data_IF_899116070628
#
_entry.id   IF_899116070628
#
_cell.length_a   1.000
_cell.length_b   1.000
_cell.length_c   1.000
_cell.angle_alpha   90.00
_cell.angle_beta   90.00
_cell.angle_gamma   90.00
#
_symmetry.space_group_name_H-M   'P 1'
#
loop_
_entity.id
_entity.type
_entity.pdbx_description
1 polymer ?
#
# COMPACT_ATOMS: atom_id res chain seq x y z
N UNK A 1 -12.37 -4.64 -10.52
CA UNK A 1 -12.44 -3.12 -11.51
C UNK A 1 -11.03 -3.57 -11.77
N UNK A 2 -11.02 -3.55 -13.01
CA UNK A 2 -9.55 -3.61 -13.78
C UNK A 2 -8.87 -2.83 -13.77
N UNK A 3 -7.90 -2.52 -13.48
CA UNK A 3 -6.75 -1.67 -13.54
C UNK A 3 -6.68 -1.57 -15.22
N UNK A 4 -7.03 -0.07 -15.48
CA UNK A 4 -6.40 0.14 -16.76
C UNK A 4 -5.01 0.57 -17.16
N UNK A 5 -4.32 -0.12 -18.60
CA UNK A 5 -3.47 -0.04 -18.76
C UNK A 5 -2.88 1.08 -19.07
N UNK A 6 -3.53 2.42 -19.76
CA UNK A 6 -3.07 3.56 -19.41
C UNK A 6 -2.97 4.90 -17.99
N UNK A 7 -3.73 3.68 -17.51
CA UNK A 7 -3.63 4.74 -16.31
C UNK A 7 -2.70 5.82 -15.91
N UNK A 8 -2.82 6.73 -15.52
CA UNK A 8 -1.90 8.30 -15.24
C UNK A 8 -1.46 8.84 -16.12
N UNK A 9 -1.85 8.25 -17.70
CA UNK A 9 -1.48 8.92 -18.52
C UNK A 9 -2.40 10.12 -19.28
N UNK A 10 -2.05 10.82 -20.09
CA UNK A 10 -2.95 12.06 -20.27
C UNK A 10 -4.05 11.80 -21.25
N UNK A 11 -5.30 12.62 -20.51
CA UNK A 11 -6.69 12.84 -21.48
C UNK A 11 -6.53 12.52 -22.67
N UNK A 12 -6.00 13.27 -23.31
CA UNK A 12 -4.86 14.20 -24.99
C UNK A 12 -4.94 13.19 -25.73
N UNK A 13 -5.15 12.38 -26.59
CA UNK A 13 -5.06 11.43 -27.75
C UNK A 13 -3.51 11.63 -28.05
N UNK A 14 -3.20 12.48 -28.68
CA UNK A 14 -2.00 12.37 -29.53
C UNK A 14 -0.54 12.73 -28.42
N UNK A 15 -0.91 13.00 -26.73
CA UNK A 15 -0.18 12.83 -25.68
C UNK A 15 0.12 11.74 -24.79
N UNK A 16 -1.55 10.78 -24.78
CA UNK A 16 -1.61 9.50 -24.49
C UNK A 16 -0.53 8.40 -25.44
N UNK A 17 -0.92 9.01 -26.90
CA UNK A 17 -0.10 7.91 -27.64
C UNK A 17 1.04 8.02 -27.26
N UNK A 18 2.32 9.46 -27.07
CA UNK A 18 3.57 9.86 -26.76
C UNK A 18 3.98 8.91 -25.59
N UNK A 19 2.83 8.94 -24.11
CA UNK A 19 3.53 8.62 -23.08
C UNK A 19 3.19 6.87 -23.27
N UNK A 20 2.45 6.24 -23.84
CA UNK A 20 2.30 5.13 -24.07
C UNK A 20 3.90 4.21 -24.86
N UNK A 21 4.13 5.13 -25.67
CA UNK A 21 5.29 4.95 -26.52
C UNK A 21 6.72 4.71 -26.03
N UNK A 22 6.88 5.96 -24.43
CA UNK A 22 7.91 5.86 -23.66
C UNK A 22 7.85 4.75 -22.60
N UNK A 23 6.57 4.96 -22.33
CA UNK A 23 6.11 4.02 -21.03
C UNK A 23 6.32 2.22 -21.67
N UNK A 24 6.33 1.87 -22.93
CA UNK A 24 6.58 0.33 -23.33
C UNK A 24 8.47 0.17 -23.67
N UNK A 25 8.83 1.32 -23.80
CA UNK A 25 10.44 1.46 -24.39
C UNK A 25 11.41 1.04 -22.51
N UNK A 26 10.02 1.34 -21.59
CA UNK A 26 10.87 1.29 -19.90
C UNK A 26 10.20 0.41 -19.11
N UNK A 27 9.27 -0.12 -19.67
CA UNK A 27 8.13 -0.38 -18.51
C UNK A 27 8.71 -1.97 -17.47
N UNK A 28 9.81 -2.55 -18.29
CA UNK A 28 10.42 -4.21 -18.14
C UNK A 28 11.96 -3.70 -18.21
N UNK A 29 12.46 -2.33 -17.22
CA UNK A 29 13.69 -2.16 -17.05
C UNK A 29 13.67 -2.65 -15.75
N UNK A 30 14.67 -2.97 -14.91
CA UNK A 30 15.23 -3.44 -13.85
C UNK A 30 14.94 -2.03 -12.62
N UNK A 31 13.98 -2.62 -11.49
CA UNK A 31 14.00 -1.47 -10.57
C UNK A 31 15.29 -1.30 -9.93
N UNK A 32 15.76 -0.21 -10.11
CA UNK A 32 16.79 0.14 -9.41
C UNK A 32 16.21 1.22 -8.14
N UNK A 33 16.14 0.43 -6.83
CA UNK A 33 15.34 1.41 -5.73
C UNK A 33 16.91 1.79 -4.39
N UNK A 34 17.86 2.85 -5.22
CA UNK A 34 19.06 3.19 -4.22
C UNK A 34 18.78 3.65 -2.59
N UNK A 35 17.23 3.81 -2.23
CA UNK A 35 16.81 3.88 -0.91
C UNK A 35 15.82 2.95 -0.70
N UNK A 36 15.78 3.22 0.62
CA UNK A 36 14.59 2.60 0.94
C UNK A 36 14.27 2.06 2.74
N UNK A 37 13.76 1.59 2.88
CA UNK A 37 13.69 0.83 4.55
C UNK A 37 13.22 -0.39 4.95
N UNK A 38 13.57 -1.02 3.89
CA UNK A 38 12.87 -2.60 3.27
C UNK A 38 13.75 -3.34 5.07
N UNK A 39 13.08 -4.02 6.26
CA UNK A 39 13.80 -4.75 6.47
C UNK A 39 15.32 -5.90 5.65
N UNK A 40 16.64 -6.08 6.27
CA UNK A 40 17.25 -6.91 5.54
C UNK A 40 16.93 -8.32 6.23
N UNK A 41 16.56 -8.44 7.16
CA UNK A 41 15.47 -9.81 7.79
C UNK A 41 15.05 -10.48 6.69
N UNK A 42 14.43 -10.08 6.13
CA UNK A 42 12.98 -10.08 4.80
C UNK A 42 13.96 -10.82 3.98
N UNK A 43 14.93 -10.66 3.52
CA UNK A 43 15.75 -11.10 2.69
C UNK A 43 16.70 -12.55 3.05
N UNK A 44 16.83 -12.00 4.32
CA UNK A 44 18.14 -13.37 5.03
C UNK A 44 17.45 -14.67 5.52
N UNK A 45 16.46 -14.32 6.41
CA UNK A 45 15.66 -15.28 6.44
C UNK A 45 15.02 -15.94 5.79
N UNK A 46 13.65 -15.21 4.93
CA UNK A 46 13.17 -15.81 3.76
C UNK A 46 11.41 -16.69 4.55
N UNK A 47 11.41 -15.50 5.62
CA UNK A 47 10.22 -16.45 6.19
C UNK A 47 9.42 -15.75 5.67
N UNK A 48 8.01 -16.90 5.57
CA UNK A 48 6.78 -15.67 5.18
C UNK A 48 6.25 -15.00 5.87
N UNK A 49 5.47 -13.94 5.29
CA UNK A 49 4.97 -13.39 6.40
C UNK A 49 4.12 -13.51 6.69
N UNK A 50 2.98 -13.44 7.77
CA UNK A 50 1.66 -14.19 8.84
C UNK A 50 1.01 -14.25 8.04
N UNK A 51 0.61 -12.68 7.25
CA UNK A 51 -1.04 -12.59 7.06
C UNK A 51 -1.20 -11.37 6.61
N UNK A 52 -2.27 -10.91 5.71
CA UNK A 52 -2.16 -9.42 4.94
C UNK A 52 -2.27 -8.55 6.03
N UNK A 53 -2.74 -8.31 6.76
CA UNK A 53 -2.52 -7.21 7.90
C UNK A 53 -1.35 -6.84 8.02
N UNK A 54 -0.47 -8.18 8.51
CA UNK A 54 0.74 -7.89 8.80
C UNK A 54 1.60 -7.30 7.89
N UNK A 55 1.36 -7.69 6.64
CA UNK A 55 1.96 -7.25 5.64
C UNK A 55 1.94 -5.94 5.39
N UNK A 56 0.43 -5.88 4.92
CA UNK A 56 -0.02 -4.21 4.05
C UNK A 56 -0.53 -3.10 5.04
N UNK A 57 -0.72 -3.64 5.97
CA UNK A 57 -1.92 -2.26 6.67
C UNK A 57 -0.99 -1.99 8.16
N UNK A 58 -0.46 -3.13 9.23
CA UNK A 58 0.45 -2.71 10.61
C UNK A 58 1.33 -1.86 10.19
N UNK A 59 2.34 -2.05 8.81
CA UNK A 59 3.59 -1.37 8.42
C UNK A 59 3.20 -0.06 7.74
N UNK A 60 2.22 0.14 7.24
CA UNK A 60 2.12 1.54 6.44
C UNK A 60 1.17 2.47 6.96
N UNK A 61 2.03 3.56 7.64
CA UNK A 61 1.74 4.65 8.02
C UNK A 61 0.78 6.04 6.75
N UNK A 62 0.68 5.38 5.88
CA UNK A 62 -0.47 6.05 5.18
C UNK A 62 -1.67 5.79 5.34
N UNK A 63 -1.73 4.32 5.26
CA UNK A 63 -2.58 3.83 5.31
C UNK A 63 -3.68 3.81 6.78
N UNK A 64 -2.12 3.43 8.17
CA UNK A 64 -2.86 3.89 9.45
C UNK A 64 -3.43 5.41 9.71
N UNK A 65 -2.66 6.40 8.90
CA UNK A 65 -2.34 7.72 9.08
C UNK A 65 -4.28 8.38 8.75
N UNK A 66 -4.63 7.69 7.68
CA UNK A 66 -5.94 7.80 7.15
C UNK A 66 -7.08 7.27 7.65
N UNK A 67 -6.75 6.43 8.14
CA UNK A 67 -8.18 5.18 9.25
C UNK A 67 -8.16 6.28 10.67
N UNK A 68 -6.48 6.53 11.07
CA UNK A 68 -6.89 7.65 12.16
C UNK A 68 -7.53 8.98 11.81
N UNK A 69 -7.33 9.83 10.82
CA UNK A 69 -7.66 10.95 11.06
C UNK A 69 -9.41 10.32 10.89
N UNK A 70 -10.43 9.60 10.79
CA UNK A 70 -11.31 9.30 10.47
C UNK A 70 -12.20 8.18 11.90
N UNK A 71 -10.78 8.59 13.08
CA UNK A 71 -11.03 8.28 14.42
C UNK A 71 -10.45 7.02 14.89
N UNK A 72 -10.19 5.84 13.82
CA UNK A 72 -9.83 4.61 14.20
C UNK A 72 -8.06 4.60 14.67
N UNK A 73 -8.64 4.13 16.08
CA UNK A 73 -7.04 3.92 16.93
C UNK A 73 -5.90 3.32 16.56
N UNK A 74 -4.31 3.68 16.56
CA UNK A 74 -3.19 3.08 15.77
C UNK A 74 -3.52 1.54 16.19
N UNK A 75 -3.71 1.44 17.80
CA UNK A 75 -3.52 -0.08 18.91
C UNK A 75 -4.96 -0.77 17.41
N UNK A 76 -6.22 -0.51 17.45
CA UNK A 76 -6.99 -0.89 16.56
C UNK A 76 -6.79 -1.40 15.81
N UNK A 77 -5.45 -0.90 14.77
CA UNK A 77 -4.68 -1.64 13.57
C UNK A 77 -3.60 -2.65 13.75
N UNK A 78 -3.58 -2.98 15.36
CA UNK A 78 -2.05 -3.59 15.20
C UNK A 78 -0.69 -3.08 15.47
N UNK A 79 -1.02 -1.62 15.19
CA UNK A 79 0.29 -0.28 15.45
C UNK A 79 1.07 -0.53 16.90
N UNK A 80 2.27 -1.26 17.10
CA UNK A 80 2.54 -1.07 18.71
C UNK A 80 2.28 0.02 19.66
N UNK A 81 2.28 0.60 20.39
CA UNK A 81 2.63 1.25 21.40
C UNK A 81 3.83 1.44 21.81
N UNK A 82 4.48 2.88 21.64
CA UNK A 82 5.92 3.22 22.70
C UNK A 82 5.91 2.56 23.54
N UNK A 83 4.55 2.42 24.81
CA UNK A 83 4.72 2.70 25.79
C UNK A 83 4.21 1.11 26.22
N UNK A 84 3.96 -0.19 25.26
CA UNK A 84 3.86 -1.50 25.67
C UNK A 84 2.20 -1.60 26.01
N UNK A 85 1.21 -0.37 25.22
CA UNK A 85 0.15 -0.76 25.83
C UNK A 85 0.07 -2.02 24.71
N UNK A 86 -1.33 -3.01 24.86
CA UNK A 86 -1.82 -3.76 23.45
C UNK A 86 -2.54 -3.30 22.90
N UNK A 87 -2.09 -4.04 21.89
CA UNK A 87 -2.87 -3.60 20.39
C UNK A 87 -3.75 -4.70 19.57
N UNK A 88 -4.49 -4.90 18.84
CA UNK A 88 -5.10 -5.72 18.28
C UNK A 88 -4.12 -6.49 17.90
N UNK A 89 -4.07 -8.03 17.77
CA UNK A 89 -3.61 -9.07 17.28
C UNK A 89 -3.92 -9.70 16.36
N UNK A 90 -5.61 -10.29 16.22
CA UNK A 90 -5.73 -10.68 15.40
C UNK A 90 -6.16 -9.99 13.72
N UNK A 91 -5.23 -10.19 13.10
CA UNK A 91 -4.96 -9.96 11.73
C UNK A 91 -6.05 -10.10 10.43
N UNK A 92 -7.16 -10.70 10.74
CA UNK A 92 -8.37 -10.73 10.71
C UNK A 92 -9.57 -9.39 10.87
N UNK A 93 -9.54 -9.19 12.17
CA UNK A 93 -9.84 -7.48 12.79
C UNK A 93 -9.49 -6.75 12.33
N UNK A 94 -7.79 -6.68 12.09
CA UNK A 94 -7.59 -5.53 11.44
C UNK A 94 -7.83 -5.65 10.23
N UNK A 95 -7.73 -6.62 8.96
CA UNK A 95 -7.79 -6.45 8.15
C UNK A 95 -9.19 -6.04 7.54
N UNK A 96 -10.36 -6.50 8.51
CA UNK A 96 -11.87 -6.01 8.56
C UNK A 96 -11.75 -4.72 8.60
N UNK A 97 -11.79 -4.31 9.38
CA UNK A 97 -11.45 -2.72 9.49
C UNK A 97 -11.03 -2.01 8.85
N UNK A 98 -9.44 -2.54 8.11
CA UNK A 98 -9.31 -1.90 7.21
C UNK A 98 -10.10 -1.72 5.68
N UNK A 99 -10.47 -2.89 5.43
CA UNK A 99 -11.63 -3.23 4.07
C UNK A 99 -13.15 -2.26 4.23
N UNK A 100 -13.60 -1.77 5.69
CA UNK A 100 -14.74 -1.03 5.77
C UNK A 100 -14.06 0.15 5.62
N UNK A 101 -13.04 0.79 5.34
CA UNK A 101 -12.75 1.91 5.42
C UNK A 101 -11.98 2.33 4.25
N UNK A 102 -12.11 1.32 3.21
CA UNK A 102 -11.53 1.30 1.95
C UNK A 102 -11.68 2.14 1.09
N UNK A 103 -12.72 2.90 1.10
CA UNK A 103 -13.65 3.90 0.97
C UNK A 103 -12.88 4.96 0.74
N UNK A 104 -12.04 5.68 1.84
CA UNK A 104 -11.37 6.49 2.26
C UNK A 104 -9.99 7.05 1.45
N UNK A 105 -9.92 6.18 0.45
CA UNK A 105 -8.63 5.99 -0.16
C UNK A 105 -8.67 7.04 -1.62
N UNK A 106 -9.96 6.35 -2.20
CA UNK A 106 -10.57 7.35 -3.56
C UNK A 106 -10.35 8.16 -3.63
N UNK A 107 -9.01 9.03 -4.99
CA UNK A 107 -8.32 9.57 -5.40
C UNK A 107 -7.60 10.01 -4.80
N UNK A 108 -6.32 8.76 -3.90
CA UNK A 108 -5.53 8.57 -3.02
C UNK A 108 -4.22 8.31 -3.63
N UNK A 109 -3.20 8.47 -4.19
CA UNK A 109 -1.78 7.58 -4.05
C UNK A 109 -1.71 5.86 -4.09
N UNK A 110 -2.75 5.76 -2.34
CA UNK A 110 -2.62 4.49 -2.16
C UNK A 110 -3.47 3.21 -2.35
N UNK A 111 -4.31 4.31 -2.87
CA UNK A 111 -5.72 3.26 -3.55
C UNK A 111 -5.13 2.67 -4.86
N UNK A 112 -4.27 3.69 -5.88
CA UNK A 112 -3.54 3.21 -6.97
C UNK A 112 -2.39 2.07 -6.54
N UNK A 113 -2.39 1.98 -5.23
CA UNK A 113 -0.80 1.19 -4.92
C UNK A 113 -1.83 -0.13 -4.46
N UNK A 114 -2.47 0.10 -4.14
CA UNK A 114 -3.15 -1.25 -3.52
C UNK A 114 -4.43 -1.75 -4.50
N UNK A 115 -5.02 -1.29 -5.56
CA UNK A 115 -5.92 -2.25 -6.33
C UNK A 115 -4.61 -3.17 -7.50
N UNK A 116 -5.86 -3.90 -7.57
CA UNK A 116 -5.13 -4.76 -8.67
C UNK A 116 -6.08 -4.89 -10.27
#
# INVERSE_FOLDING_TARGET
>A
MTLHPDRLFPADERTRAIARELHRNTADLPLVSPHGHVDPRLMSENRPFPDPARLFVVPDHYLTRMLYSQGVRPDELGVPSATGEPAEADGRTIWRRFAEHYKLFRGTPSKLWLDY
#
